data_IF_391502967454
#
_entry.id   IF_391502967454
#
_cell.length_a   1.000
_cell.length_b   1.000
_cell.length_c   1.000
_cell.angle_alpha   90.00
_cell.angle_beta   90.00
_cell.angle_gamma   90.00
#
_symmetry.space_group_name_H-M   'P 1'
#
loop_
_entity.id
_entity.type
_entity.pdbx_description
1 polymer ?
#
# COMPACT_ATOMS: atom_id res chain seq x y z
N UNK A 1 -3.85 -38.03 26.37
CA UNK A 1 -2.71 -37.31 26.03
C UNK A 1 -3.27 -36.71 25.18
N UNK A 2 -3.33 -35.29 25.13
CA UNK A 2 -4.34 -34.08 24.72
C UNK A 2 -3.52 -33.93 23.38
N UNK A 3 -3.84 -34.03 22.62
CA UNK A 3 -3.91 -33.42 21.32
C UNK A 3 -4.14 -31.95 21.02
N UNK A 4 -2.82 -31.10 21.24
CA UNK A 4 -3.30 -29.95 20.80
C UNK A 4 -3.87 -29.49 19.11
N UNK A 5 -5.21 -29.08 19.35
CA UNK A 5 -5.39 -28.61 17.80
C UNK A 5 -5.46 -27.82 17.00
N UNK A 6 -4.94 -28.26 15.99
CA UNK A 6 -4.43 -26.90 14.95
C UNK A 6 -5.07 -25.71 15.17
N UNK A 7 -4.32 -24.60 15.59
CA UNK A 7 -4.24 -23.13 15.65
C UNK A 7 -5.28 -22.71 13.91
N UNK A 8 -5.87 -23.09 13.58
CA UNK A 8 -6.09 -23.01 11.92
C UNK A 8 -7.99 -22.51 11.97
N UNK A 9 -8.53 -22.49 13.02
CA UNK A 9 -9.70 -21.95 13.02
C UNK A 9 -10.16 -21.10 14.24
N UNK A 10 -9.51 -19.88 14.01
CA UNK A 10 -10.36 -18.96 15.05
C UNK A 10 -11.12 -18.20 13.71
N UNK A 11 -12.61 -18.32 13.67
CA UNK A 11 -13.26 -17.18 13.03
C UNK A 11 -13.08 -16.03 13.85
N UNK A 12 -12.45 -14.76 13.72
CA UNK A 12 -12.12 -13.79 14.43
C UNK A 12 -11.26 -12.41 13.80
N UNK A 13 -10.75 -12.72 12.31
CA UNK A 13 -10.30 -11.31 12.26
C UNK A 13 -10.21 -12.08 10.50
N UNK A 14 -11.08 -11.01 9.92
CA UNK A 14 -11.40 -11.20 8.75
C UNK A 14 -10.29 -10.17 8.38
N UNK A 15 -9.40 -11.16 7.64
CA UNK A 15 -7.69 -10.67 7.04
C UNK A 15 -8.00 -10.22 5.65
N UNK A 16 -8.85 -10.20 5.00
CA UNK A 16 -9.46 -10.11 3.45
C UNK A 16 -11.15 -9.71 3.39
N UNK A 17 -10.37 -8.31 2.28
CA UNK A 17 -12.03 -7.93 1.82
C UNK A 17 -12.64 -8.57 1.29
N UNK A 18 -14.24 -8.09 0.85
CA UNK A 18 -14.64 -9.20 0.19
C UNK A 18 -14.32 -9.36 -1.40
N UNK A 19 -14.82 -10.57 -2.09
CA UNK A 19 -13.93 -11.27 -3.41
C UNK A 19 -14.61 -10.46 -4.31
N UNK A 20 -15.62 -9.44 -4.40
CA UNK A 20 -16.52 -9.15 -5.34
C UNK A 20 -16.23 -7.39 -4.77
N UNK A 21 -15.72 -6.82 -3.85
CA UNK A 21 -14.44 -5.19 -3.47
C UNK A 21 -13.37 -5.72 -4.05
N UNK A 22 -12.35 -7.03 -3.94
CA UNK A 22 -11.32 -6.94 -4.33
C UNK A 22 -11.05 -6.96 -6.04
N UNK A 23 -12.48 -7.38 -6.70
CA UNK A 23 -12.66 -7.88 -8.01
C UNK A 23 -13.09 -6.33 -8.64
N UNK A 24 -13.67 -5.79 -8.47
CA UNK A 24 -13.85 -4.38 -8.64
C UNK A 24 -12.96 -3.12 -8.18
N UNK A 25 -12.01 -3.37 -7.05
CA UNK A 25 -10.90 -2.36 -7.04
C UNK A 25 -9.70 -2.70 -8.63
N UNK A 26 -9.34 -3.87 -8.31
CA UNK A 26 -8.26 -4.81 -9.37
C UNK A 26 -9.18 -4.34 -10.62
N UNK A 27 -10.72 -4.23 -11.27
CA UNK A 27 -10.72 -3.86 -12.20
C UNK A 27 -10.60 -2.30 -12.60
N UNK A 28 -11.47 -1.44 -11.86
CA UNK A 28 -11.14 0.15 -12.03
C UNK A 28 -9.72 0.42 -11.74
N UNK A 29 -8.87 0.14 -11.25
CA UNK A 29 -7.45 0.21 -11.01
C UNK A 29 -6.71 -0.01 -12.46
N UNK A 30 -7.04 -1.67 -12.66
CA UNK A 30 -6.45 -1.99 -13.75
C UNK A 30 -6.77 -0.70 -15.25
N UNK A 31 -7.79 -0.07 -15.52
CA UNK A 31 -8.18 0.93 -16.59
C UNK A 31 -7.40 2.39 -16.19
N UNK A 32 -7.00 2.36 -15.11
CA UNK A 32 -6.02 3.32 -14.89
C UNK A 32 -4.30 3.10 -14.67
N UNK A 33 -4.41 1.80 -15.05
CA UNK A 33 -2.83 1.27 -15.32
C UNK A 33 -1.85 2.38 -15.42
N UNK A 34 -2.30 3.44 -16.81
CA UNK A 34 -0.89 4.29 -17.41
C UNK A 34 -0.65 5.40 -16.40
N UNK A 35 -1.22 5.47 -15.23
CA UNK A 35 -1.13 6.42 -13.86
C UNK A 35 -0.70 5.62 -12.43
N UNK A 36 -0.25 4.45 -12.91
CA UNK A 36 -0.45 3.60 -11.57
C UNK A 36 0.81 2.61 -11.55
N UNK A 37 1.79 3.02 -10.94
CA UNK A 37 3.14 2.53 -10.41
C UNK A 37 3.06 1.23 -10.66
N UNK A 38 2.98 0.30 -11.97
CA UNK A 38 3.23 -1.46 -11.68
C UNK A 38 4.69 -1.68 -11.52
N UNK A 39 5.06 -2.90 -10.54
CA UNK A 39 6.20 -3.31 -9.80
C UNK A 39 7.01 -3.78 -11.61
N UNK A 40 8.19 -3.45 -11.41
CA UNK A 40 8.88 -3.69 -12.46
C UNK A 40 8.96 -5.04 -13.21
N UNK A 41 8.86 -5.69 -12.02
CA UNK A 41 8.40 -7.63 -12.36
C UNK A 41 7.31 -7.97 -13.52
N UNK A 42 6.09 -7.10 -13.52
CA UNK A 42 5.30 -7.24 -14.47
C UNK A 42 6.18 -6.88 -15.83
N UNK A 43 6.90 -5.67 -15.58
CA UNK A 43 7.69 -5.47 -17.24
C UNK A 43 8.54 -6.48 -17.64
N UNK A 44 9.18 -7.18 -16.77
CA UNK A 44 9.84 -8.17 -17.28
C UNK A 44 9.63 -9.39 -18.11
N UNK A 45 8.03 -9.83 -18.46
CA UNK A 45 7.21 -9.96 -19.34
C UNK A 45 7.24 -9.69 -20.74
N UNK A 46 7.14 -8.16 -20.69
CA UNK A 46 7.00 -7.45 -21.57
C UNK A 46 5.94 -6.13 -21.30
N UNK A 47 5.33 -5.41 -22.08
CA UNK A 47 4.19 -4.69 -21.34
C UNK A 47 2.86 -5.27 -21.30
N UNK A 48 2.77 -5.16 -19.73
CA UNK A 48 1.73 -5.16 -18.70
C UNK A 48 0.28 -5.31 -19.40
N UNK A 49 -0.59 -6.21 -19.48
CA UNK A 49 -1.59 -6.05 -20.11
C UNK A 49 -2.85 -5.37 -19.06
N UNK A 50 -3.81 -5.22 -19.30
CA UNK A 50 -4.89 -4.65 -18.13
C UNK A 50 -5.75 -5.86 -17.44
N UNK A 51 -5.58 -6.88 -18.00
CA UNK A 51 -5.45 -8.43 -17.53
C UNK A 51 -4.58 -8.84 -16.64
N UNK A 52 -3.19 -9.05 -17.10
CA UNK A 52 -1.98 -8.98 -16.21
C UNK A 52 -2.33 -8.26 -14.86
N UNK A 53 -2.21 -6.94 -14.97
CA UNK A 53 -2.33 -5.70 -13.87
C UNK A 53 -3.56 -6.32 -13.17
N UNK A 54 -5.41 -6.44 -13.39
CA UNK A 54 -5.76 -7.31 -12.60
C UNK A 54 -5.85 -8.20 -12.11
N UNK A 55 -4.72 -9.39 -12.89
CA UNK A 55 -4.74 -10.15 -11.80
C UNK A 55 -3.86 -10.20 -10.82
N UNK A 56 -2.54 -9.87 -10.84
CA UNK A 56 -1.44 -8.96 -9.76
C UNK A 56 -2.76 -8.71 -8.81
N UNK A 57 -3.15 -7.46 -9.12
CA UNK A 57 -3.98 -6.21 -8.18
C UNK A 57 -4.44 -7.54 -7.41
N UNK A 58 -5.58 -8.44 -8.29
CA UNK A 58 -6.09 -9.45 -7.20
C UNK A 58 -5.55 -10.22 -6.38
N UNK A 59 -4.16 -10.71 -7.21
CA UNK A 59 -3.25 -11.64 -5.87
C UNK A 59 -2.90 -10.77 -4.46
N UNK A 60 -2.48 -9.51 -5.08
CA UNK A 60 -1.99 -8.73 -4.15
C UNK A 60 -2.76 -8.73 -2.87
N UNK A 61 -3.93 -7.85 -3.22
CA UNK A 61 -5.45 -7.95 -2.66
C UNK A 61 -5.61 -8.78 -1.05
N UNK A 62 -5.13 -9.80 -2.18
CA UNK A 62 -5.34 -11.52 -0.82
C UNK A 62 -4.29 -11.81 -0.44
N UNK A 63 -2.99 -11.59 -0.78
CA UNK A 63 -1.88 -12.27 0.09
C UNK A 63 -1.96 -10.52 0.49
N UNK A 64 -1.52 -9.23 0.57
CA UNK A 64 -1.09 -8.22 1.57
C UNK A 64 -1.92 -6.85 0.90
N UNK A 65 -2.90 -7.22 1.72
CA UNK A 65 -3.22 -5.98 1.69
C UNK A 65 -2.85 -4.19 2.22
N UNK A 66 -2.13 -4.61 2.48
CA UNK A 66 -1.47 -2.95 3.55
C UNK A 66 -0.19 -2.90 2.74
N UNK A 67 0.33 -3.54 2.23
CA UNK A 67 0.54 -2.90 0.87
C UNK A 67 0.91 -2.48 -0.77
N UNK A 68 -0.79 -3.09 -1.17
CA UNK A 68 -1.78 -2.73 -1.96
C UNK A 68 -2.20 -1.13 -1.33
N UNK A 69 -2.84 -1.28 -0.33
CA UNK A 69 -2.98 0.28 0.21
C UNK A 69 -1.77 1.36 0.57
N UNK A 70 -0.54 1.01 0.34
CA UNK A 70 0.07 2.06 0.33
C UNK A 70 1.03 2.07 -1.33
N UNK A 71 0.77 1.70 -2.05
CA UNK A 71 1.06 1.97 -3.70
C UNK A 71 0.03 2.48 -4.49
N UNK A 72 -1.02 1.70 -4.35
CA UNK A 72 -2.37 2.03 -4.80
C UNK A 72 -3.53 2.97 -4.33
N UNK A 73 -3.54 2.50 -2.90
CA UNK A 73 -4.29 3.71 -1.95
C UNK A 73 -4.48 4.82 -2.23
N UNK A 74 -3.67 6.25 -2.77
CA UNK A 74 -4.05 7.09 -3.63
C UNK A 74 -4.98 7.55 -4.74
N UNK A 75 -4.86 6.22 -4.96
CA UNK A 75 -5.69 6.02 -6.59
C UNK A 75 -7.11 5.64 -5.93
N UNK A 76 -7.35 5.38 -4.70
CA UNK A 76 -8.89 4.91 -4.05
C UNK A 76 -9.25 5.90 -3.90
N UNK A 77 -10.57 5.89 -4.27
CA UNK A 77 -11.78 7.02 -3.86
C UNK A 77 -12.17 6.22 -1.83
N UNK A 78 -13.01 7.40 -1.41
CA UNK A 78 -13.23 6.93 0.14
C UNK A 78 -14.10 6.05 -0.19
N UNK A 79 -15.24 5.89 -0.73
CA UNK A 79 -16.19 4.75 -0.69
C UNK A 79 -15.43 3.38 -0.41
N UNK A 80 -13.76 3.32 -1.73
CA UNK A 80 -13.46 1.89 -1.88
C UNK A 80 -12.41 1.79 -0.45
N UNK A 81 -11.85 2.96 0.03
CA UNK A 81 -11.41 2.61 0.86
C UNK A 81 -11.89 2.30 2.40
N UNK A 82 -13.07 2.47 2.44
CA UNK A 82 -14.25 1.58 3.81
C UNK A 82 -14.31 0.35 3.54
N UNK A 83 -14.22 -0.62 1.74
CA UNK A 83 -13.81 -1.91 1.68
C UNK A 83 -12.78 -2.54 2.93
N UNK A 84 -11.46 -1.71 2.93
CA UNK A 84 -10.78 -2.01 3.84
C UNK A 84 -10.90 -1.58 5.16
N UNK A 85 -11.94 -0.73 6.20
CA UNK A 85 -12.15 -0.86 7.56
C UNK A 85 -12.14 -2.77 7.95
N UNK A 86 -13.01 -3.60 7.92
CA UNK A 86 -12.87 -4.75 8.21
C UNK A 86 -11.35 -5.38 8.78
N UNK A 87 -10.10 -5.22 8.17
CA UNK A 87 -8.45 -5.20 8.14
C UNK A 87 -8.13 -3.78 8.83
N UNK A 88 -9.00 -3.05 9.75
CA UNK A 88 -8.25 -1.83 10.78
C UNK A 88 -7.70 -2.79 11.69
N UNK A 89 -8.34 -3.71 12.39
CA UNK A 89 -7.18 -4.35 12.83
C UNK A 89 -5.90 -4.88 12.77
N UNK A 90 -5.03 -5.10 11.42
CA UNK A 90 -3.87 -5.33 11.24
C UNK A 90 -3.15 -3.56 11.43
N UNK A 91 -2.35 -3.60 11.81
CA UNK A 91 -1.37 -2.13 12.14
C UNK A 91 -1.02 -1.64 10.82
N UNK A 92 -0.60 -1.91 9.98
CA UNK A 92 -0.06 -1.70 8.47
C UNK A 92 -1.30 -1.10 7.52
N UNK A 93 -2.75 -1.60 7.27
CA UNK A 93 -3.54 -1.41 6.90
C UNK A 93 -4.09 -0.14 7.45
N UNK A 94 -4.05 0.03 8.87
CA UNK A 94 -4.42 1.23 9.74
C UNK A 94 -3.84 2.44 9.34
N UNK A 95 -2.38 2.26 9.45
CA UNK A 95 -1.43 3.16 9.07
C UNK A 95 -1.83 3.97 7.89
N UNK A 96 -1.82 2.60 6.87
CA UNK A 96 -2.22 3.04 5.23
C UNK A 96 -3.10 3.98 5.20
N UNK A 97 -4.24 3.45 5.73
CA UNK A 97 -5.63 3.90 5.96
C UNK A 97 -5.56 5.41 6.75
N UNK A 98 -5.24 5.74 7.52
CA UNK A 98 -5.17 6.77 8.06
C UNK A 98 -4.62 7.58 7.74
N UNK A 99 -3.29 7.49 6.96
CA UNK A 99 -2.57 8.68 6.30
C UNK A 99 -3.37 8.69 4.58
N UNK A 100 -3.82 7.92 4.15
CA UNK A 100 -4.80 8.35 3.09
C UNK A 100 -5.69 8.81 3.20
N UNK A 101 -6.56 8.63 4.42
CA UNK A 101 -7.52 10.28 5.12
C UNK A 101 -7.10 11.59 5.10
N UNK A 102 -6.06 11.20 5.88
CA UNK A 102 -4.91 12.96 5.78
C UNK A 102 -4.81 13.47 5.02
N UNK A 103 -4.35 12.65 4.14
CA UNK A 103 -4.17 13.41 2.63
C UNK A 103 -5.43 13.87 1.84
N UNK A 104 -6.57 13.20 2.06
CA UNK A 104 -7.93 13.39 1.39
C UNK A 104 -8.55 14.39 2.09
N UNK A 105 -8.35 14.93 3.28
CA UNK A 105 -8.83 15.99 4.21
C UNK A 105 -8.02 17.28 4.06
N UNK A 106 -6.97 17.24 3.53
CA UNK A 106 -6.42 18.22 3.22
C UNK A 106 -4.95 18.57 4.26
N UNK A 107 -5.43 17.75 5.45
CA UNK A 107 -4.55 17.81 6.53
C UNK A 107 -3.33 16.85 5.97
N UNK A 108 -2.10 18.00 5.74
CA UNK A 108 -0.84 17.78 4.83
C UNK A 108 0.13 17.48 6.31
N UNK A 109 -0.31 16.67 7.21
CA UNK A 109 0.39 16.07 8.50
C UNK A 109 1.72 15.21 8.10
N UNK A 110 2.77 15.80 7.40
CA UNK A 110 3.68 14.52 6.90
C UNK A 110 4.33 14.13 8.38
N UNK A 111 4.28 12.84 8.33
CA UNK A 111 5.44 11.98 8.45
C UNK A 111 6.56 11.95 7.46
N UNK A 112 7.00 13.41 7.59
CA UNK A 112 8.48 13.21 7.08
C UNK A 112 9.46 12.94 8.52
N UNK A 113 10.15 11.97 8.22
CA UNK A 113 11.70 11.61 8.33
C UNK A 113 11.99 12.80 8.24
N UNK A 114 12.30 13.89 9.58
CA UNK A 114 13.53 14.64 9.10
C UNK A 114 14.48 14.05 10.18
N UNK A 115 15.31 13.47 9.17
CA UNK A 115 16.48 13.13 9.42
C UNK A 115 17.49 14.10 8.66
N UNK A 116 17.08 15.27 9.62
CA UNK A 116 18.00 16.62 9.13
C UNK A 116 19.93 16.44 10.01
N UNK A 117 20.45 15.48 8.67
CA UNK A 117 22.33 15.66 9.14
C UNK A 117 22.92 16.62 8.53
N UNK A 118 22.46 17.77 8.60
CA UNK A 118 22.94 18.93 7.97
C UNK A 118 24.69 18.48 8.50
N UNK A 119 25.60 18.70 7.74
CA UNK A 119 26.93 19.41 7.46
C UNK A 119 27.40 19.57 6.44
N UNK A 120 27.78 20.40 5.79
CA UNK A 120 28.52 20.88 4.63
C UNK A 120 29.82 21.63 5.93
N UNK A 121 30.88 21.16 5.93
CA UNK A 121 32.20 21.78 6.16
C UNK A 121 32.77 22.37 4.98
N UNK A 122 32.32 23.30 4.09
CA UNK A 122 33.16 24.03 3.00
C UNK A 122 34.22 24.47 3.64
N UNK A 123 36.02 23.86 4.06
CA UNK A 123 36.59 24.45 4.41
C UNK A 123 37.28 25.68 3.75
N UNK A 124 36.99 27.13 3.89
CA UNK A 124 37.88 28.29 3.39
C UNK A 124 38.76 28.85 3.62
N UNK A 125 40.32 27.98 3.24
CA UNK A 125 41.01 29.28 2.92
C UNK A 125 42.26 29.81 4.49
N UNK A 126 43.48 29.62 4.87
CA UNK A 126 44.63 30.39 5.11
C UNK A 126 45.79 30.09 4.43
N UNK A 127 45.93 30.81 3.72
CA UNK A 127 47.55 30.57 3.14
C UNK A 127 47.72 31.97 2.99
N UNK A 128 48.83 32.55 3.70
CA UNK A 128 49.72 33.80 3.26
C UNK A 128 50.83 33.58 3.43
N UNK A 129 52.07 33.51 1.93
CA UNK A 129 53.30 34.34 2.01
C UNK A 129 54.20 33.44 2.88
#
# INVERSE_FOLDING_TARGET
AGLRPPLADMPGATTRIAPGAAAALSERLSEVVPAVPLPSSLFRSGTPSEDDARAYLGHLLDIDPASFLERYGRHLSVPERRHFECLRHNYEVRFHLDALEAVASGTGGGAGGAIGGARGEATPVAAPN
#
